data_IF_068277423879
#
_entry.id   IF_068277423879
#
_cell.length_a   1.000
_cell.length_b   1.000
_cell.length_c   1.000
_cell.angle_alpha   90.00
_cell.angle_beta   90.00
_cell.angle_gamma   90.00
#
_symmetry.space_group_name_H-M   'P 1'
#
loop_
_entity.id
_entity.type
_entity.pdbx_description
1 polymer ?
#
# COMPACT_ATOMS: atom_id res chain seq x y z
N UNK A 1 -9.42 -17.10 8.99
CA UNK A 1 -7.82 -16.81 8.13
C UNK A 1 -8.15 -15.72 7.15
N UNK A 2 -7.44 -14.66 7.32
CA UNK A 2 -7.33 -12.83 6.76
C UNK A 2 -6.43 -14.26 5.47
N UNK A 3 -6.67 -14.22 4.38
CA UNK A 3 -6.19 -14.57 3.46
C UNK A 3 -5.14 -13.25 2.54
N UNK A 4 -4.00 -13.19 2.59
CA UNK A 4 -3.22 -11.92 1.80
C UNK A 4 -3.81 -12.31 0.28
N UNK A 5 -4.44 -10.93 0.93
CA UNK A 5 -4.74 -10.72 -0.92
C UNK A 5 -3.60 -9.88 -1.48
N UNK A 6 -3.48 -11.07 -2.72
CA UNK A 6 -2.29 -10.62 -3.66
C UNK A 6 -3.07 -9.50 -4.33
N UNK A 7 -2.70 -8.03 -4.26
CA UNK A 7 -3.26 -7.25 -4.94
C UNK A 7 -2.03 -7.41 -6.31
N UNK A 8 -2.63 -7.55 -7.59
CA UNK A 8 -2.23 -7.79 -8.83
C UNK A 8 -1.87 -5.81 -9.42
N UNK A 9 -0.85 -5.75 -10.29
CA UNK A 9 -0.22 -4.51 -10.45
C UNK A 9 -1.89 -4.21 -11.55
N UNK A 10 -1.86 -5.22 -12.40
CA UNK A 10 -3.31 -4.46 -13.08
C UNK A 10 -4.46 -4.23 -11.78
N UNK A 11 -4.64 -4.62 -11.20
CA UNK A 11 -5.74 -3.99 -10.34
C UNK A 11 -5.51 -2.61 -9.54
N UNK A 12 -4.23 -2.56 -9.31
CA UNK A 12 -3.57 -0.92 -9.08
C UNK A 12 -3.91 -0.25 -10.29
N UNK A 13 -3.82 -0.60 -11.61
CA UNK A 13 -3.93 0.29 -12.62
C UNK A 13 -5.52 0.28 -13.12
N UNK A 14 -6.40 -0.53 -12.63
CA UNK A 14 -7.92 -0.37 -13.00
C UNK A 14 -7.84 0.45 -11.55
N UNK A 15 -7.52 0.43 -10.56
CA UNK A 15 -7.86 2.00 -9.67
C UNK A 15 -7.78 3.10 -9.96
N UNK A 16 -6.17 3.28 -10.15
CA UNK A 16 -5.50 4.58 -10.94
C UNK A 16 -6.63 5.04 -12.02
N UNK A 17 -7.15 4.11 -12.65
CA UNK A 17 -7.80 4.95 -13.78
C UNK A 17 -9.49 5.10 -13.45
N UNK A 18 -9.98 4.22 -12.91
CA UNK A 18 -11.04 4.35 -12.10
C UNK A 18 -11.27 6.03 -11.23
N UNK A 19 -10.72 6.21 -10.21
CA UNK A 19 -10.00 7.34 -9.88
C UNK A 19 -10.03 8.78 -10.62
N UNK A 20 -9.19 8.34 -11.54
CA UNK A 20 -8.83 9.62 -12.74
C UNK A 20 -10.15 10.04 -13.67
N UNK A 21 -10.68 8.73 -13.84
CA UNK A 21 -12.32 9.17 -14.39
C UNK A 21 -13.14 9.11 -13.71
N UNK A 22 -13.34 9.42 -12.75
CA UNK A 22 -14.81 9.46 -11.42
C UNK A 22 -14.41 10.82 -11.08
N UNK A 23 -13.17 11.09 -10.51
CA UNK A 23 -12.34 12.26 -9.44
C UNK A 23 -11.94 13.40 -10.31
N UNK A 24 -11.38 13.22 -11.63
CA UNK A 24 -10.74 14.10 -12.10
C UNK A 24 -11.35 14.05 -13.28
N UNK A 25 -11.77 13.34 -14.17
CA UNK A 25 -12.37 13.54 -15.04
C UNK A 25 -11.16 13.44 -16.42
N UNK A 26 -10.50 12.62 -16.20
CA UNK A 26 -9.62 12.19 -17.42
C UNK A 26 -9.86 10.93 -17.53
N UNK A 27 -10.04 10.42 -18.81
CA UNK A 27 -9.97 9.20 -19.69
C UNK A 27 -8.53 8.38 -20.34
N UNK A 28 -8.25 7.74 -19.27
CA UNK A 28 -7.30 6.72 -19.73
C UNK A 28 -7.26 5.26 -21.06
N UNK A 29 -7.60 5.80 -22.42
CA UNK A 29 -7.92 5.64 -23.64
C UNK A 29 -7.32 3.83 -24.05
N UNK A 30 -6.11 4.71 -23.89
CA UNK A 30 -4.62 3.28 -24.40
C UNK A 30 -3.62 3.25 -23.35
N UNK A 31 -2.66 2.44 -23.67
CA UNK A 31 -1.68 2.36 -22.53
C UNK A 31 -0.78 2.70 -22.65
N UNK A 32 -0.63 3.51 -24.20
CA UNK A 32 0.69 4.71 -24.43
C UNK A 32 0.33 6.13 -23.49
N UNK A 33 -0.83 6.30 -22.90
CA UNK A 33 -0.97 7.49 -22.09
C UNK A 33 -0.31 7.38 -20.16
N UNK A 34 -0.23 5.86 -20.27
CA UNK A 34 0.88 5.39 -19.14
C UNK A 34 1.95 5.84 -18.85
N UNK A 35 2.86 6.31 -20.30
CA UNK A 35 4.15 6.77 -20.20
C UNK A 35 3.86 7.86 -20.42
N UNK A 36 2.99 8.61 -20.71
CA UNK A 36 3.03 10.07 -21.24
C UNK A 36 3.51 11.34 -19.43
N UNK A 37 3.43 11.78 -19.89
CA UNK A 37 3.84 13.13 -18.93
C UNK A 37 2.49 13.33 -18.28
N UNK A 38 2.40 13.10 -17.07
CA UNK A 38 1.34 13.95 -15.91
C UNK A 38 0.50 15.26 -17.04
N UNK A 39 0.99 16.09 -16.95
CA UNK A 39 0.55 17.02 -17.28
C UNK A 39 0.02 17.24 -18.70
N UNK A 40 0.26 16.05 -19.28
CA UNK A 40 -0.04 15.58 -20.95
C UNK A 40 -0.91 15.23 -20.96
N UNK A 41 -1.85 14.43 -20.08
CA UNK A 41 -2.71 13.47 -19.82
C UNK A 41 -3.54 14.27 -18.96
N UNK A 42 -3.65 15.51 -18.60
CA UNK A 42 -4.29 16.54 -18.15
C UNK A 42 -4.21 16.51 -16.50
N UNK A 43 -3.07 15.98 -15.86
CA UNK A 43 -2.95 15.62 -14.59
C UNK A 43 -2.37 17.00 -13.98
N UNK A 44 -2.78 18.09 -13.50
CA UNK A 44 -1.95 19.03 -12.89
C UNK A 44 -1.90 18.98 -11.42
N UNK A 45 -0.49 19.66 -10.70
CA UNK A 45 -0.29 19.40 -9.57
C UNK A 45 -1.40 18.69 -8.33
N UNK A 46 -2.84 20.20 -8.43
CA UNK A 46 -3.78 19.62 -7.23
C UNK A 46 -4.59 18.43 -7.91
N UNK A 47 -4.95 17.85 -9.16
CA UNK A 47 -5.71 16.82 -9.29
C UNK A 47 -4.30 14.90 -9.31
N UNK A 48 -3.05 15.61 -9.28
CA UNK A 48 -2.37 14.88 -8.73
C UNK A 48 -2.25 14.35 -7.15
N UNK A 49 -2.12 15.23 -6.55
CA UNK A 49 -2.17 15.41 -4.88
C UNK A 49 -3.81 14.56 -4.74
N UNK A 50 -4.91 14.91 -5.04
CA UNK A 50 -6.19 14.18 -4.92
C UNK A 50 -6.36 12.88 -5.68
N UNK A 51 -5.09 12.17 -6.72
CA UNK A 51 -4.97 10.56 -7.15
C UNK A 51 -4.45 10.22 -5.31
N UNK A 52 -3.23 10.70 -5.45
CA UNK A 52 -2.83 10.64 -4.45
C UNK A 52 -3.30 9.80 -3.00
N UNK A 53 -4.21 11.20 -2.43
CA UNK A 53 -5.07 11.05 -1.47
C UNK A 53 -5.83 9.94 -1.83
N UNK A 54 -6.78 10.12 -2.48
CA UNK A 54 -7.56 8.18 -3.27
C UNK A 54 -7.12 7.45 -3.04
N UNK A 55 -5.73 7.24 -3.79
CA UNK A 55 -4.88 5.84 -3.28
C UNK A 55 -4.47 5.22 -2.05
N UNK A 56 -4.48 6.27 -1.42
CA UNK A 56 -3.87 6.25 0.54
C UNK A 56 -5.57 4.88 1.07
N UNK A 57 -6.88 5.65 0.21
CA UNK A 57 -7.97 5.27 1.12
C UNK A 57 -7.70 4.09 0.23
N UNK A 58 -7.84 3.48 -0.75
CA UNK A 58 -8.46 2.70 -1.80
C UNK A 58 -7.44 1.52 -1.48
N UNK A 59 -6.32 1.67 -1.36
CA UNK A 59 -5.13 0.55 -0.83
C UNK A 59 -5.22 0.74 0.55
N UNK A 60 -5.08 1.26 1.27
CA UNK A 60 -4.71 1.35 2.75
C UNK A 60 -3.16 1.31 2.68
N UNK A 61 -2.81 1.97 2.14
CA UNK A 61 -1.60 2.66 1.79
C UNK A 61 -0.66 4.06 2.44
N UNK A 62 0.18 4.58 2.87
CA UNK A 62 0.45 5.63 3.49
C UNK A 62 1.87 6.48 2.11
N UNK A 63 1.57 7.16 2.08
CA UNK A 63 2.49 8.18 0.92
C UNK A 63 3.50 9.09 2.20
N UNK A 64 4.70 9.08 2.20
CA UNK A 64 5.69 10.01 2.68
C UNK A 64 5.91 11.41 2.39
N UNK A 65 5.64 12.51 2.77
CA UNK A 65 5.99 13.54 2.27
C UNK A 65 7.01 14.21 1.24
N UNK A 66 8.06 13.34 1.69
CA UNK A 66 9.21 12.99 0.24
C UNK A 66 8.68 12.78 -1.61
N UNK A 67 8.02 11.80 -1.20
CA UNK A 67 7.48 11.38 -2.81
C UNK A 67 6.38 12.03 -2.86
N UNK A 68 5.57 12.78 -2.20
CA UNK A 68 4.46 14.03 -2.69
C UNK A 68 5.13 15.08 -3.86
N UNK A 69 6.72 15.35 -3.65
CA UNK A 69 7.11 16.25 -5.03
C UNK A 69 6.90 15.66 -6.08
N UNK A 70 6.30 16.25 -6.72
CA UNK A 70 5.93 15.89 -8.39
C UNK A 70 7.50 16.06 -9.58
N UNK A 71 8.20 16.23 -8.70
CA UNK A 71 9.26 16.16 -9.48
C UNK A 71 9.78 14.89 -10.31
N UNK A 72 9.49 13.97 -9.07
CA UNK A 72 9.55 12.23 -8.61
C UNK A 72 9.04 11.57 -9.95
N UNK A 73 7.87 12.17 -9.85
CA UNK A 73 6.90 11.12 -10.71
C UNK A 73 6.69 11.88 -12.25
N UNK A 74 7.06 11.64 -13.07
CA UNK A 74 7.13 12.19 -14.55
C UNK A 74 5.84 11.65 -15.09
N UNK A 75 5.51 10.25 -14.92
CA UNK A 75 4.33 9.83 -15.49
C UNK A 75 3.47 8.80 -14.67
N UNK A 76 1.99 7.66 -15.05
CA UNK A 76 1.74 7.21 -14.25
C UNK A 76 2.13 5.69 -14.28
N UNK A 77 2.62 5.27 -14.85
CA UNK A 77 3.24 3.63 -14.68
C UNK A 77 4.23 3.79 -14.21
N UNK A 78 5.30 5.11 -13.19
CA UNK A 78 6.32 5.19 -12.36
C UNK A 78 5.60 5.38 -11.27
N UNK A 79 4.44 6.02 -10.89
CA UNK A 79 3.25 6.01 -9.96
C UNK A 79 3.08 4.53 -9.48
N UNK A 80 2.34 3.68 -10.39
CA UNK A 80 2.05 2.41 -10.72
C UNK A 80 2.65 1.49 -9.71
N UNK A 81 3.90 2.01 -10.17
CA UNK A 81 4.77 0.82 -10.17
C UNK A 81 6.01 1.05 -8.34
N UNK A 82 5.63 2.28 -8.15
CA UNK A 82 6.17 2.82 -6.58
C UNK A 82 4.71 2.30 -5.43
N UNK A 83 3.56 2.57 -5.92
CA UNK A 83 2.43 2.08 -5.38
C UNK A 83 2.19 0.57 -5.23
N UNK A 84 2.70 -0.08 -6.57
CA UNK A 84 2.79 -1.45 -6.23
C UNK A 84 4.28 -2.04 -5.57
N UNK A 85 5.18 -1.22 -4.72
CA UNK A 85 6.53 -1.51 -4.12
C UNK A 85 5.79 -1.49 -2.88
N UNK A 86 4.84 -0.28 -2.25
CA UNK A 86 4.57 0.40 -1.37
C UNK A 86 3.79 -0.75 -0.65
N UNK A 87 2.34 -1.36 -1.79
CA UNK A 87 1.52 -2.30 -1.00
C UNK A 87 2.44 -3.50 -1.18
N UNK A 88 3.24 -4.02 -1.72
CA UNK A 88 4.26 -5.46 -1.56
C UNK A 88 4.78 -4.95 0.20
N UNK A 89 5.55 -4.18 0.03
CA UNK A 89 5.85 -4.28 1.77
C UNK A 89 4.71 -4.12 2.89
N UNK A 90 4.01 -3.26 2.58
CA UNK A 90 2.74 -3.49 3.88
C UNK A 90 2.41 -5.01 4.02
N UNK A 91 2.04 -5.78 2.99
CA UNK A 91 1.75 -7.20 3.00
C UNK A 91 2.93 -8.15 3.70
N UNK A 92 4.13 -7.47 4.22
CA UNK A 92 5.13 -8.19 4.62
C UNK A 92 5.45 -7.65 5.82
N UNK A 93 5.13 -6.67 6.50
CA UNK A 93 5.25 -6.22 7.40
C UNK A 93 4.71 -6.60 8.29
N UNK A 94 3.11 -7.28 7.84
CA UNK A 94 2.32 -7.78 8.47
C UNK A 94 2.58 -9.49 9.26
N UNK A 95 3.30 -9.74 8.08
CA UNK A 95 3.80 -11.34 8.21
C UNK A 95 4.97 -11.07 9.67
N UNK A 96 5.78 -10.44 9.67
CA UNK A 96 7.26 -10.30 11.07
C UNK A 96 6.28 -10.00 11.79
N UNK A 97 5.19 -9.28 11.94
CA UNK A 97 4.78 -8.67 13.56
C UNK A 97 4.13 -10.37 14.22
N UNK A 98 3.32 -10.96 13.47
CA UNK A 98 2.90 -11.93 13.43
C UNK A 98 3.57 -13.21 14.54
N UNK A 99 4.77 -13.32 13.55
CA UNK A 99 5.70 -14.25 14.61
C UNK A 99 6.21 -13.72 16.11
N UNK A 100 6.09 -12.65 15.81
CA UNK A 100 6.69 -12.17 18.23
C UNK A 100 5.97 -12.57 18.73
N UNK A 101 4.23 -12.55 18.22
CA UNK A 101 3.21 -12.85 19.35
C UNK A 101 3.27 -14.45 19.72
N UNK A 102 3.58 -15.44 18.79
CA UNK A 102 3.24 -16.72 19.07
C UNK A 102 4.86 -17.34 19.70
N UNK A 103 5.39 -16.82 19.84
CA UNK A 103 7.07 -16.79 21.17
C UNK A 103 6.38 -16.43 22.32
N UNK A 104 5.70 -15.55 22.59
CA UNK A 104 5.90 -15.56 24.59
C UNK A 104 4.55 -16.05 24.89
N UNK A 105 3.27 -16.66 24.32
CA UNK A 105 2.48 -17.38 25.00
C UNK A 105 2.84 -19.13 25.21
N UNK A 106 4.56 -19.38 24.61
CA UNK A 106 5.05 -20.85 24.92
C UNK A 106 5.72 -20.47 26.18
N UNK A 107 6.16 -19.52 26.87
CA UNK A 107 7.12 -19.67 28.51
C UNK A 107 6.15 -19.33 29.40
N UNK A 108 5.35 -18.93 29.35
CA UNK A 108 4.28 -18.85 31.00
C UNK A 108 3.50 -19.86 31.51
N UNK A 109 4.08 -21.49 31.24
CA UNK A 109 3.33 -22.42 31.54
C UNK A 109 4.04 -23.89 31.65
N UNK A 110 5.30 -23.26 32.89
CA UNK A 110 6.19 -24.37 33.28
C UNK A 110 6.23 -24.14 34.90
N UNK A 111 6.05 -23.32 36.26
CA UNK A 111 6.68 -23.79 36.80
C UNK A 111 5.44 -23.96 38.18
N UNK A 112 4.80 -24.37 38.52
CA UNK A 112 3.99 -24.35 39.87
C UNK A 112 3.96 -26.00 40.27
N UNK A 113 5.01 -26.65 40.79
CA UNK A 113 4.80 -27.59 41.64
C UNK A 113 5.57 -28.11 42.67
N UNK A 114 4.92 -27.53 43.88
CA UNK A 114 4.98 -28.29 45.04
C UNK A 114 6.54 -27.77 45.72
N UNK A 115 7.05 -27.21 46.66
CA UNK A 115 7.69 -27.36 47.79
C UNK A 115 7.51 -26.93 49.09
N UNK A 116 6.18 -27.33 49.62
CA UNK A 116 5.96 -27.29 51.19
C UNK A 116 6.21 -28.39 52.05
N UNK A 117 7.72 -27.99 52.59
CA UNK A 117 7.52 -29.08 53.68
C UNK A 117 7.98 -28.36 54.49
N UNK A 118 7.06 -27.79 55.63
CA UNK A 118 7.42 -27.31 56.89
C UNK A 118 6.83 -28.27 58.07
N UNK A 119 8.00 -28.35 59.03
CA UNK A 119 7.82 -29.36 60.09
C UNK A 119 8.76 -30.55 59.78
#
# INVERSE_FOLDING_TARGET
>A
MKGVVVILVQDIKNCVKDILSEKANISIKDEAMYYKGLIDIGLNSLLFIKLLVNLEAELDIEFEEDLINSNYIGNLDQLISIVTDMVELNSKKEEESNVYRQSNDQNMGANNRGVSQIL
#
